data_IF_968669956673
#
_entry.id   IF_968669956673
#
_cell.length_a   1.000
_cell.length_b   1.000
_cell.length_c   1.000
_cell.angle_alpha   90.00
_cell.angle_beta   90.00
_cell.angle_gamma   90.00
#
_symmetry.space_group_name_H-M   'P 1'
#
loop_
_entity.id
_entity.type
_entity.pdbx_description
1 polymer ?
#
# COMPACT_ATOMS: atom_id res chain seq x y z
N UNK A 1 4.79 4.84 13.48
CA UNK A 1 4.11 3.41 12.72
C UNK A 1 5.38 2.86 11.92
N UNK A 2 6.02 1.70 12.79
CA UNK A 2 7.13 1.34 11.98
C UNK A 2 7.58 0.79 10.90
N UNK A 3 8.54 1.19 10.18
CA UNK A 3 8.82 0.33 8.79
C UNK A 3 8.84 -1.45 8.65
N UNK A 4 8.32 -1.67 7.83
CA UNK A 4 8.23 -3.10 8.01
C UNK A 4 9.13 -3.24 6.27
N UNK A 5 10.65 -3.41 6.77
CA UNK A 5 11.35 -4.09 5.16
C UNK A 5 11.14 -5.58 4.33
N UNK A 6 11.33 -5.35 3.43
CA UNK A 6 11.40 -6.72 2.67
C UNK A 6 11.84 -8.08 3.00
N UNK A 7 12.71 -7.97 4.52
CA UNK A 7 13.23 -8.61 5.48
C UNK A 7 12.19 -8.45 6.46
N UNK A 8 11.24 -8.16 6.72
CA UNK A 8 10.38 -8.31 7.82
C UNK A 8 9.75 -9.93 7.44
N UNK A 9 8.38 -9.01 5.87
CA UNK A 9 8.13 -10.51 5.35
C UNK A 9 9.00 -11.63 5.26
N UNK A 10 9.87 -11.71 5.24
CA UNK A 10 11.32 -13.00 5.36
C UNK A 10 11.16 -13.24 7.19
N UNK A 11 10.60 -12.43 7.73
CA UNK A 11 10.85 -12.81 9.06
C UNK A 11 10.25 -13.79 10.33
N UNK A 12 10.75 -13.79 11.17
CA UNK A 12 9.96 -15.33 11.80
C UNK A 12 8.57 -14.60 12.34
N UNK A 13 8.46 -13.18 12.91
CA UNK A 13 7.72 -12.86 13.26
C UNK A 13 6.48 -12.56 12.56
N UNK A 14 6.46 -12.21 10.50
CA UNK A 14 5.81 -12.03 10.20
C UNK A 14 5.17 -13.27 9.73
N UNK A 15 6.04 -14.67 9.49
CA UNK A 15 5.82 -15.73 8.77
C UNK A 15 4.71 -16.47 10.28
N UNK A 16 5.20 -16.26 11.84
CA UNK A 16 4.65 -16.56 12.42
C UNK A 16 2.80 -16.31 12.35
N UNK A 17 2.61 -14.51 12.71
CA UNK A 17 1.25 -13.86 12.84
C UNK A 17 0.77 -14.47 11.22
N UNK A 18 1.62 -14.52 9.71
CA UNK A 18 0.67 -15.29 8.80
C UNK A 18 0.34 -16.45 8.88
N UNK A 19 0.97 -17.50 9.72
CA UNK A 19 0.94 -18.84 9.98
C UNK A 19 -0.33 -18.96 11.01
N UNK A 20 -0.20 -18.46 11.74
CA UNK A 20 -1.88 -17.81 13.10
C UNK A 20 -3.25 -17.61 12.17
N UNK A 21 -2.21 -17.05 11.47
CA UNK A 21 -3.97 -15.64 10.66
C UNK A 21 -4.69 -17.06 9.34
N UNK A 22 -3.26 -18.21 9.00
CA UNK A 22 -3.93 -18.79 8.07
C UNK A 22 -4.71 -20.34 8.74
N UNK A 23 -4.49 -20.60 9.68
CA UNK A 23 -4.83 -21.58 10.78
C UNK A 23 -6.70 -21.06 10.73
N UNK A 24 -6.75 -19.77 11.58
CA UNK A 24 -7.87 -18.54 11.29
C UNK A 24 -8.62 -19.31 9.88
N UNK A 25 -8.38 -19.56 8.90
CA UNK A 25 -8.93 -19.76 7.56
C UNK A 25 -10.19 -20.70 7.50
N UNK A 26 -10.44 -21.54 8.36
CA UNK A 26 -11.28 -22.76 8.66
C UNK A 26 -12.79 -22.19 8.25
N UNK A 27 -13.47 -21.95 7.03
CA UNK A 27 -14.78 -22.21 6.63
C UNK A 27 -15.79 -20.85 6.91
N UNK A 28 -16.67 -20.94 5.54
CA UNK A 28 -17.73 -20.02 4.98
C UNK A 28 -18.90 -20.68 5.57
N UNK A 29 -18.76 -21.97 5.36
CA UNK A 29 -20.36 -22.03 5.73
C UNK A 29 -21.26 -22.45 6.94
N UNK A 30 -22.01 -21.40 7.01
CA UNK A 30 -22.65 -21.36 8.36
C UNK A 30 -23.47 -22.50 9.14
N UNK A 31 -22.41 -23.05 10.37
CA UNK A 31 -22.65 -24.28 11.41
C UNK A 31 -22.00 -23.50 12.67
N UNK A 32 -22.24 -24.98 13.30
CA UNK A 32 -21.55 -24.92 14.57
C UNK A 32 -19.81 -25.16 13.97
N UNK A 33 -19.22 -24.15 14.41
CA UNK A 33 -17.60 -24.33 13.94
C UNK A 33 -17.34 -22.82 13.34
N UNK A 34 -18.36 -21.90 13.01
CA UNK A 34 -18.16 -20.72 12.35
C UNK A 34 -17.09 -19.30 13.24
N UNK A 35 -16.24 -19.44 12.34
CA UNK A 35 -15.21 -18.38 13.28
C UNK A 35 -15.51 -16.98 12.29
N UNK A 36 -14.35 -16.12 12.89
CA UNK A 36 -14.80 -14.67 12.74
C UNK A 36 -14.45 -14.22 11.19
N UNK A 37 -15.13 -13.45 10.96
CA UNK A 37 -14.70 -12.70 9.57
C UNK A 37 -14.21 -12.94 8.32
N UNK A 38 -13.86 -13.43 6.90
CA UNK A 38 -13.15 -13.26 6.43
C UNK A 38 -12.27 -12.15 5.29
N UNK A 39 -11.85 -11.18 6.22
CA UNK A 39 -11.60 -9.99 5.70
C UNK A 39 -10.04 -10.57 6.10
N UNK A 40 -9.72 -11.12 4.93
CA UNK A 40 -8.34 -11.99 4.32
C UNK A 40 -7.51 -10.76 3.86
N UNK A 41 -6.97 -9.89 4.65
CA UNK A 41 -5.05 -9.91 4.32
C UNK A 41 -4.89 -8.23 5.39
N UNK A 42 -3.84 -8.35 5.76
CA UNK A 42 -3.38 -7.10 6.40
C UNK A 42 -3.20 -5.94 5.36
N UNK A 43 -4.34 -5.22 5.52
CA UNK A 43 -4.25 -3.99 4.65
C UNK A 43 -2.96 -3.31 5.09
N UNK A 44 -1.83 -3.04 4.87
CA UNK A 44 -0.82 -1.84 4.80
C UNK A 44 -1.18 -0.49 4.78
N UNK A 45 -0.96 -0.04 6.16
CA UNK A 45 -1.55 1.65 6.15
C UNK A 45 -0.58 2.08 5.41
N UNK A 46 -0.62 3.16 5.09
CA UNK A 46 -0.14 4.19 4.04
C UNK A 46 1.30 4.56 4.64
N UNK A 47 1.42 4.95 6.41
CA UNK A 47 2.66 5.17 6.44
C UNK A 47 3.28 4.41 6.46
N UNK A 48 3.33 2.48 5.99
CA UNK A 48 3.95 1.50 6.16
C UNK A 48 4.44 1.59 4.68
N UNK A 49 4.36 2.57 3.82
CA UNK A 49 4.20 2.32 2.55
C UNK A 49 5.53 3.45 2.08
N UNK A 50 4.68 4.60 3.17
CA UNK A 50 5.90 5.85 3.15
C UNK A 50 7.19 5.43 3.69
N UNK A 51 7.52 4.58 4.71
CA UNK A 51 8.35 4.30 5.34
C UNK A 51 9.49 2.93 4.20
N UNK A 52 8.69 2.27 3.51
CA UNK A 52 9.25 1.49 2.14
C UNK A 52 10.11 2.59 1.71
N UNK A 53 9.21 3.72 0.95
CA UNK A 53 9.81 4.43 -0.06
C UNK A 53 10.79 5.19 0.21
N UNK A 54 10.68 5.89 2.09
CA UNK A 54 11.79 6.54 2.47
C UNK A 54 13.09 5.79 2.50
N UNK A 55 13.33 4.23 2.56
CA UNK A 55 14.63 3.74 2.64
C UNK A 55 15.55 3.38 1.91
N UNK A 56 14.34 3.72 0.29
CA UNK A 56 14.67 4.07 -1.21
C UNK A 56 15.58 5.06 -1.34
N UNK A 57 14.62 5.93 -0.93
CA UNK A 57 15.06 7.85 -1.11
C UNK A 57 16.57 8.41 -0.75
N UNK A 58 17.25 9.19 -1.11
CA UNK A 58 18.29 9.80 -0.57
C UNK A 58 17.72 10.84 1.02
N UNK A 59 19.06 10.62 1.98
CA UNK A 59 18.07 11.52 2.94
C UNK A 59 17.45 12.80 2.51
N UNK A 60 17.68 13.51 1.59
CA UNK A 60 16.91 15.10 1.43
C UNK A 60 16.18 14.92 0.56
N UNK A 61 15.08 13.72 0.48
CA UNK A 61 13.79 13.65 -0.79
C UNK A 61 12.50 12.73 -0.18
N UNK A 62 11.85 13.55 0.53
CA UNK A 62 10.76 13.53 0.97
C UNK A 62 10.10 12.41 0.09
N UNK A 63 9.18 11.70 1.14
CA UNK A 63 8.30 10.54 0.05
C UNK A 63 7.36 11.79 -0.17
N UNK A 64 6.36 11.61 -0.93
CA UNK A 64 5.48 12.02 -1.46
C UNK A 64 4.22 11.53 -1.28
N UNK A 65 2.80 11.42 -1.05
CA UNK A 65 1.66 10.82 -1.37
C UNK A 65 1.46 10.49 -2.67
N UNK A 66 2.06 11.17 -3.39
CA UNK A 66 1.69 10.60 -4.92
C UNK A 66 3.14 9.29 -5.36
N UNK A 67 3.54 9.11 -4.66
CA UNK A 67 5.11 8.27 -4.41
C UNK A 67 4.64 6.89 -3.96
N UNK A 68 3.56 7.13 -2.95
CA UNK A 68 3.12 6.03 -1.89
C UNK A 68 1.92 5.47 -3.35
N UNK A 69 0.87 6.63 -3.67
CA UNK A 69 0.18 5.65 -4.56
C UNK A 69 0.30 5.38 -6.15
N UNK A 70 1.43 5.91 -6.19
CA UNK A 70 2.09 5.36 -7.45
C UNK A 70 2.61 3.57 -7.08
N UNK A 71 3.53 3.97 -5.90
CA UNK A 71 4.21 2.58 -5.56
C UNK A 71 2.64 1.17 -5.53
N UNK A 72 1.52 1.73 -4.92
CA UNK A 72 0.82 0.89 -4.56
C UNK A 72 -0.41 0.57 -5.70
N UNK A 73 -0.59 1.37 -6.39
CA UNK A 73 -1.77 1.23 -7.37
C UNK A 73 -0.88 1.00 -9.14
N UNK A 74 0.38 0.56 -8.91
CA UNK A 74 0.83 0.28 -10.12
C UNK A 74 1.77 -1.13 -10.04
N UNK A 75 2.04 -1.69 -11.18
CA UNK A 75 1.99 -3.29 -11.00
C UNK A 75 3.97 -3.51 -10.69
N UNK A 76 3.97 -4.38 -9.74
CA UNK A 76 5.28 -4.59 -9.73
C UNK A 76 6.46 -3.23 -9.05
N UNK A 77 5.44 -2.28 -8.81
CA UNK A 77 5.89 -1.09 -7.96
C UNK A 77 6.74 -0.51 -9.30
N UNK A 78 6.24 -0.75 -10.79
CA UNK A 78 7.06 -0.10 -11.37
C UNK A 78 7.08 1.91 -11.84
N UNK A 79 5.88 2.30 -10.98
CA UNK A 79 5.68 3.63 -10.92
C UNK A 79 4.81 3.98 -12.29
N UNK A 80 4.12 3.20 -13.40
CA UNK A 80 4.04 3.43 -14.74
C UNK A 80 2.48 2.56 -15.18
N UNK A 81 3.03 1.24 -14.80
CA UNK A 81 1.43 0.73 -15.08
C UNK A 81 0.44 0.47 -14.19
N UNK A 82 -0.74 1.46 -14.22
CA UNK A 82 -1.87 1.16 -12.74
C UNK A 82 -2.23 -0.24 -13.27
N UNK A 83 -2.34 -0.83 -12.27
CA UNK A 83 -3.28 -2.05 -11.93
C UNK A 83 -4.86 -2.05 -12.50
N UNK A 84 -5.25 -1.17 -12.41
CA UNK A 84 -6.56 -0.89 -12.34
C UNK A 84 -6.96 0.60 -13.35
N UNK A 85 -7.74 0.61 -14.31
CA UNK A 85 -7.82 2.30 -14.67
C UNK A 85 -8.40 3.06 -13.66
N UNK A 86 -8.92 2.92 -12.81
CA UNK A 86 -10.08 3.78 -11.74
C UNK A 86 -8.57 4.73 -10.93
N UNK A 87 -7.16 4.03 -10.47
CA UNK A 87 -6.52 4.28 -10.25
C UNK A 87 -5.35 5.01 -11.54
N UNK A 88 -5.45 4.93 -12.63
CA UNK A 88 -4.89 5.77 -13.64
C UNK A 88 -6.13 7.53 -13.88
N UNK A 89 -7.24 7.24 -14.36
CA UNK A 89 -7.72 8.22 -13.94
C UNK A 89 -7.85 9.09 -12.27
N UNK A 90 -7.93 8.54 -11.78
CA UNK A 90 -7.69 9.36 -10.05
C UNK A 90 -6.10 10.46 -10.26
N UNK A 91 -4.99 9.74 -10.54
CA UNK A 91 -3.93 10.48 -11.00
C UNK A 91 -3.71 10.48 -12.26
N UNK A 92 -4.15 10.70 -13.09
CA UNK A 92 -4.53 11.68 -14.08
C UNK A 92 -5.00 13.16 -13.66
N UNK A 93 -6.09 12.96 -13.01
CA UNK A 93 -6.95 14.15 -12.46
C UNK A 93 -6.21 15.06 -11.15
N UNK A 94 -5.00 14.50 -10.68
CA UNK A 94 -4.44 15.01 -9.58
C UNK A 94 -3.74 15.64 -10.21
N UNK A 95 -2.47 15.31 -11.33
CA UNK A 95 -1.59 16.12 -12.18
C UNK A 95 -2.33 16.73 -12.64
N UNK A 96 -2.98 17.34 -13.40
CA UNK A 96 -4.18 18.32 -13.93
C UNK A 96 -4.55 19.15 -12.78
N UNK A 97 -5.07 19.10 -11.59
CA UNK A 97 -5.56 19.72 -10.83
C UNK A 97 -4.18 20.46 -9.72
N UNK A 98 -2.91 19.75 -9.86
CA UNK A 98 -1.71 20.90 -9.17
C UNK A 98 -1.04 20.95 -10.45
N UNK A 99 -1.42 20.87 -12.18
CA UNK A 99 -0.93 22.14 -12.57
C UNK A 99 -1.43 23.25 -12.58
N UNK A 100 -2.78 23.20 -13.16
CA UNK A 100 -3.92 24.28 -12.76
C UNK A 100 -3.36 25.23 -11.11
N UNK A 101 -3.53 24.34 -10.24
CA UNK A 101 -3.17 25.44 -9.01
C UNK A 101 -1.69 25.85 -9.13
N UNK A 102 -0.69 25.58 -9.77
CA UNK A 102 0.34 26.16 -9.71
C UNK A 102 0.21 27.03 -10.65
N UNK A 103 -0.53 27.18 -11.83
CA UNK A 103 -0.86 28.29 -13.08
C UNK A 103 -1.49 29.32 -12.16
N UNK A 104 -2.42 28.92 -11.06
CA UNK A 104 -3.10 29.84 -10.35
C UNK A 104 -2.84 31.04 -8.86
N UNK A 105 -1.53 30.85 -8.42
CA UNK A 105 -0.79 31.12 -7.74
C UNK A 105 0.59 31.81 -8.69
N UNK A 106 0.71 33.42 -9.39
CA UNK A 106 1.86 34.14 -9.79
C UNK A 106 2.59 34.06 -8.14
N UNK A 107 3.83 33.69 -8.68
CA UNK A 107 5.15 34.18 -7.27
C UNK A 107 5.25 35.57 -7.24
#
# INVERSE_FOLDING_TARGET
MEYIPSQYRASADFKARFEKASHNRKSEKGGPGTGPSKHTRGTQSFQTYEGILALDKDEDEEVTPNDVFLHVHTKDHDGVTFINSRSAWFYSELVRRREEHTQATPN
#
